data_IF_734361674770
#
_entry.id   IF_734361674770
#
_cell.length_a   1.000
_cell.length_b   1.000
_cell.length_c   1.000
_cell.angle_alpha   90.00
_cell.angle_beta   90.00
_cell.angle_gamma   90.00
#
_symmetry.space_group_name_H-M   'P 1'
#
loop_
_entity.id
_entity.type
_entity.pdbx_description
1 polymer ?
#
# COMPACT_ATOMS: atom_id res chain seq x y z
N UNK A 1 -1.31 73.94 -1.65
CA UNK A 1 -1.99 73.03 -0.92
C UNK A 1 -2.85 72.40 -0.14
N UNK A 2 -3.17 73.68 0.77
CA UNK A 2 -4.01 73.54 1.89
C UNK A 2 -5.86 73.81 1.77
N UNK A 3 -5.85 74.63 0.44
CA UNK A 3 -7.43 75.30 0.28
C UNK A 3 -8.14 74.37 -0.68
N UNK A 4 -7.85 72.83 -0.34
CA UNK A 4 -9.02 72.27 -0.86
C UNK A 4 -9.74 71.23 0.16
N UNK A 5 -11.15 72.04 0.55
CA UNK A 5 -11.55 71.07 2.06
C UNK A 5 -11.99 69.49 1.53
N UNK A 6 -12.21 69.70 0.18
CA UNK A 6 -12.88 68.28 0.16
C UNK A 6 -12.01 67.33 -0.32
N UNK A 7 -10.59 67.24 -0.38
CA UNK A 7 -9.39 66.11 -0.66
C UNK A 7 -9.01 66.11 0.71
N UNK A 8 -8.98 67.35 1.67
CA UNK A 8 -8.58 66.79 3.25
C UNK A 8 -9.68 65.94 3.43
N UNK A 9 -11.15 66.34 3.24
CA UNK A 9 -11.92 65.61 3.75
C UNK A 9 -11.89 63.86 3.76
N UNK A 10 -11.80 63.75 2.11
CA UNK A 10 -11.70 62.66 1.56
C UNK A 10 -10.32 61.69 1.84
N UNK A 11 -9.23 62.17 2.22
CA UNK A 11 -8.11 61.92 3.05
C UNK A 11 -8.32 61.53 4.50
N UNK A 12 -9.24 62.45 4.84
CA UNK A 12 -9.58 62.16 6.75
C UNK A 12 -10.49 61.05 6.76
N UNK A 13 -11.67 60.69 5.87
CA UNK A 13 -12.14 59.64 5.87
C UNK A 13 -11.49 58.33 5.55
N UNK A 14 -10.61 58.11 4.32
CA UNK A 14 -9.10 57.06 3.91
C UNK A 14 -8.98 56.54 5.13
N UNK A 15 -7.70 57.84 5.59
CA UNK A 15 -7.86 57.68 7.45
C UNK A 15 -8.49 56.68 7.94
N UNK A 16 -9.76 57.46 8.30
CA UNK A 16 -10.75 56.96 9.62
C UNK A 16 -10.96 55.26 8.62
N UNK A 17 -11.39 54.67 7.81
CA UNK A 17 -11.32 53.78 7.03
C UNK A 17 -10.45 52.63 7.60
N UNK A 18 -9.44 53.06 7.22
CA UNK A 18 -7.91 52.29 7.36
C UNK A 18 -7.72 52.14 9.02
N UNK A 19 -8.21 53.07 10.20
CA UNK A 19 -7.59 53.13 11.02
C UNK A 19 -9.41 52.07 12.04
N UNK A 20 -10.22 52.32 11.31
CA UNK A 20 -11.81 51.13 11.55
C UNK A 20 -11.19 49.63 11.08
N UNK A 21 -10.83 49.51 10.21
CA UNK A 21 -10.10 48.46 9.37
C UNK A 21 -8.78 47.71 10.30
N UNK A 22 -8.17 48.44 10.70
CA UNK A 22 -7.21 47.66 11.72
C UNK A 22 -7.48 47.51 13.44
N UNK A 23 -8.88 48.56 13.67
CA UNK A 23 -9.12 47.90 15.06
C UNK A 23 -9.93 46.93 15.41
N UNK A 24 -10.64 47.02 13.73
CA UNK A 24 -11.48 45.30 13.99
C UNK A 24 -10.73 44.16 13.80
N UNK A 25 -9.65 44.55 12.89
CA UNK A 25 -8.40 43.04 12.84
C UNK A 25 -7.87 42.92 14.40
N UNK A 26 -7.37 44.12 14.91
CA UNK A 26 -7.22 43.46 16.43
C UNK A 26 -8.19 43.23 17.31
N UNK A 27 -8.97 43.46 17.45
CA UNK A 27 -10.46 42.99 17.97
C UNK A 27 -10.53 41.58 18.08
N UNK A 28 -10.55 41.22 16.35
CA UNK A 28 -10.97 39.76 16.29
C UNK A 28 -9.63 39.16 17.04
N UNK A 29 -8.24 39.41 16.22
CA UNK A 29 -7.37 38.96 16.98
C UNK A 29 -6.95 38.53 18.50
N UNK A 30 -7.57 39.79 19.14
CA UNK A 30 -7.99 39.42 20.73
C UNK A 30 -8.75 38.14 21.36
N UNK A 31 -9.93 38.24 20.47
CA UNK A 31 -11.34 37.73 20.37
C UNK A 31 -10.86 36.42 20.45
N UNK A 32 -10.49 36.09 18.92
CA UNK A 32 -9.91 34.48 18.83
C UNK A 32 -8.49 33.92 19.74
N UNK A 33 -7.75 34.99 20.27
CA UNK A 33 -7.04 34.48 21.83
C UNK A 33 -7.46 34.14 22.66
N UNK A 34 -8.99 34.10 23.27
CA UNK A 34 -9.60 33.52 24.42
C UNK A 34 -9.70 32.58 24.25
N UNK A 35 -9.46 32.25 26.31
CA UNK A 35 -9.40 31.04 26.51
C UNK A 35 -10.76 30.34 26.25
N UNK A 36 -11.94 31.11 26.10
CA UNK A 36 -12.97 30.15 25.81
C UNK A 36 -13.15 29.26 24.56
N UNK A 37 -12.16 29.73 23.39
CA UNK A 37 -11.86 29.21 22.32
C UNK A 37 -10.86 27.80 21.72
N UNK A 38 -10.15 27.70 23.82
CA UNK A 38 -8.82 26.54 23.49
C UNK A 38 -9.29 25.17 23.08
N UNK A 39 -9.11 24.40 22.52
CA UNK A 39 -9.61 23.28 22.52
C UNK A 39 -9.29 21.94 23.30
N UNK A 40 -10.46 21.98 23.96
CA UNK A 40 -10.92 20.67 24.95
C UNK A 40 -10.45 19.31 24.90
N UNK A 41 -10.89 19.24 24.02
CA UNK A 41 -11.23 17.50 23.53
C UNK A 41 -10.99 16.85 22.25
N UNK A 42 -10.08 15.95 21.79
CA UNK A 42 -9.67 15.47 20.80
C UNK A 42 -9.98 13.99 20.83
N UNK A 43 -11.42 13.39 19.95
CA UNK A 43 -11.33 12.20 19.92
C UNK A 43 -11.28 11.75 18.57
N UNK A 44 -10.41 10.82 18.75
CA UNK A 44 -10.20 9.64 17.78
C UNK A 44 -11.20 8.55 17.13
N UNK A 45 -11.72 8.34 16.57
CA UNK A 45 -12.16 7.39 15.79
C UNK A 45 -11.40 6.57 15.08
N UNK A 46 -11.78 5.45 14.58
CA UNK A 46 -11.82 4.41 13.50
C UNK A 46 -11.14 2.64 14.33
N UNK A 47 -11.52 1.75 13.50
CA UNK A 47 -10.53 0.51 13.37
C UNK A 47 -9.32 0.39 13.36
N UNK A 48 -8.69 0.66 14.34
CA UNK A 48 -7.10 0.93 15.04
C UNK A 48 -6.55 -0.09 15.58
N UNK A 49 -5.83 -1.08 14.87
CA UNK A 49 -5.03 -2.29 15.18
C UNK A 49 -3.53 -2.09 15.25
N UNK A 50 -3.01 -1.27 14.11
CA UNK A 50 -1.57 -1.18 14.36
C UNK A 50 -1.05 0.39 14.88
N UNK A 51 -1.90 1.31 14.79
CA UNK A 51 -1.68 2.82 15.20
C UNK A 51 -1.88 3.20 16.49
N UNK A 52 -0.97 2.89 17.19
CA UNK A 52 -0.85 3.25 18.70
C UNK A 52 -0.97 4.29 19.24
N UNK A 53 -1.66 4.29 20.50
CA UNK A 53 -1.66 5.88 21.22
C UNK A 53 -0.90 6.99 21.26
N UNK A 54 0.28 6.29 21.49
CA UNK A 54 1.83 7.12 21.35
C UNK A 54 1.56 7.60 19.72
N UNK A 55 1.60 6.86 18.69
CA UNK A 55 1.50 7.29 17.47
C UNK A 55 0.03 8.66 17.42
N UNK A 56 -1.17 8.51 17.82
CA UNK A 56 -1.98 9.11 17.84
C UNK A 56 -1.89 10.85 18.51
N UNK A 57 -1.52 10.63 19.77
CA UNK A 57 -0.43 11.88 20.97
C UNK A 57 0.74 12.42 19.86
N UNK A 58 1.45 11.76 19.14
CA UNK A 58 2.30 12.81 18.53
C UNK A 58 1.76 13.58 17.23
N UNK A 59 0.96 12.75 16.49
CA UNK A 59 0.43 13.49 15.27
C UNK A 59 -0.34 14.33 15.82
N UNK A 60 -0.97 14.28 17.04
CA UNK A 60 -2.04 15.45 17.54
C UNK A 60 -1.25 16.79 17.72
N UNK A 61 -0.19 16.18 18.93
CA UNK A 61 0.94 17.51 19.12
C UNK A 61 1.56 18.08 17.66
N UNK A 62 1.99 17.50 16.75
CA UNK A 62 2.74 18.35 15.43
C UNK A 62 1.52 18.68 14.95
N UNK A 63 -0.10 18.39 14.90
CA UNK A 63 -0.93 18.71 13.76
C UNK A 63 -1.24 20.33 14.74
N UNK A 64 -1.62 20.10 15.72
CA UNK A 64 -2.67 21.08 16.38
C UNK A 64 -1.14 22.45 16.81
N UNK A 65 -2.42 23.54 15.72
CA UNK A 65 -1.39 24.73 15.81
C UNK A 65 -2.37 26.12 16.08
N UNK A 66 -2.53 26.73 17.46
CA UNK A 66 -3.29 27.53 17.29
C UNK A 66 -5.07 27.11 18.20
N UNK A 67 -5.40 27.47 18.43
CA UNK A 67 -6.87 27.14 19.23
C UNK A 67 -8.16 26.87 18.17
N UNK A 68 -9.52 26.61 18.55
CA UNK A 68 -10.73 25.89 17.80
C UNK A 68 -10.84 26.50 16.48
N UNK A 69 -10.97 27.98 16.92
CA UNK A 69 -10.94 28.72 15.99
C UNK A 69 -10.11 29.04 14.76
N UNK A 70 -8.69 29.15 14.99
CA UNK A 70 -7.63 29.58 14.04
C UNK A 70 -6.98 28.11 13.73
N UNK A 71 -7.17 27.04 14.10
CA UNK A 71 -6.93 25.44 13.97
C UNK A 71 -7.22 25.35 12.28
N UNK A 72 -6.13 24.56 12.02
CA UNK A 72 -6.03 24.41 10.40
C UNK A 72 -6.42 22.48 10.20
N UNK A 73 -8.21 22.72 10.04
CA UNK A 73 -8.24 21.28 9.84
C UNK A 73 -7.46 19.85 9.19
N UNK A 74 -7.07 20.13 7.63
CA UNK A 74 -6.31 19.68 6.60
C UNK A 74 -4.74 19.75 7.10
N UNK A 75 -3.97 20.70 8.06
CA UNK A 75 -2.49 20.85 9.05
C UNK A 75 -2.82 19.46 9.70
N UNK A 76 -3.73 19.10 10.39
CA UNK A 76 -3.86 18.34 11.42
C UNK A 76 -4.31 16.97 10.73
N UNK A 77 -5.21 16.81 9.83
CA UNK A 77 -5.24 15.11 9.14
C UNK A 77 -4.05 14.90 8.12
N UNK A 78 -3.24 15.87 7.47
CA UNK A 78 -2.20 15.79 7.10
C UNK A 78 -1.14 15.43 7.99
N UNK A 79 -1.16 15.68 9.62
CA UNK A 79 -0.08 15.01 10.54
C UNK A 79 -0.43 13.64 10.61
N UNK A 80 -1.85 13.53 10.77
CA UNK A 80 -2.12 11.73 10.65
C UNK A 80 -1.59 11.11 9.48
N UNK A 81 -1.92 11.10 8.05
CA UNK A 81 -1.57 11.14 7.01
C UNK A 81 -0.02 10.59 6.85
N UNK A 82 1.16 10.70 7.90
CA UNK A 82 2.33 11.06 7.75
C UNK A 82 2.43 9.35 8.41
N UNK A 83 1.75 8.74 9.14
CA UNK A 83 1.33 7.70 9.91
C UNK A 83 1.61 6.45 9.30
N UNK A 84 2.47 5.79 8.82
CA UNK A 84 2.57 4.34 8.01
C UNK A 84 1.73 3.62 7.58
N UNK A 85 0.54 3.36 8.54
CA UNK A 85 -0.96 2.44 8.67
C UNK A 85 -1.78 3.58 8.46
N UNK A 86 -1.63 4.60 8.35
CA UNK A 86 -2.87 5.81 8.35
C UNK A 86 -3.42 5.54 6.68
N UNK A 87 -4.15 5.28 6.12
CA UNK A 87 -4.78 5.58 4.65
C UNK A 87 -5.41 6.60 4.54
N UNK A 88 -5.63 7.26 5.35
CA UNK A 88 -7.10 8.43 5.80
C UNK A 88 -7.16 8.92 6.79
N UNK A 89 -7.58 9.78 6.76
CA UNK A 89 -7.77 10.64 7.97
C UNK A 89 -8.58 11.59 7.94
N UNK A 90 -9.87 11.53 8.14
CA UNK A 90 -10.93 12.84 8.20
C UNK A 90 -10.74 13.42 9.26
N UNK A 91 -10.99 15.49 9.64
CA UNK A 91 -10.81 15.70 10.86
C UNK A 91 -12.16 17.17 10.87
N UNK A 92 -12.94 16.85 11.41
CA UNK A 92 -14.22 18.01 11.98
C UNK A 92 -14.18 18.47 12.97
N UNK A 93 -14.63 19.96 13.20
CA UNK A 93 -14.69 20.66 14.41
C UNK A 93 -16.04 20.10 14.85
N UNK A 94 -16.01 20.25 16.07
CA UNK A 94 -17.47 19.79 16.57
C UNK A 94 -17.73 21.01 17.79
N UNK A 95 -18.69 22.05 17.84
CA UNK A 95 -18.66 23.23 18.55
C UNK A 95 -19.55 22.40 19.78
N UNK A 96 -18.68 22.86 20.66
CA UNK A 96 -18.15 24.26 21.45
C UNK A 96 -16.55 24.26 20.83
N UNK A 97 -15.68 23.34 21.19
CA UNK A 97 -14.59 22.64 21.72
C UNK A 97 -13.67 22.15 21.38
N UNK A 98 -14.47 20.46 20.83
CA UNK A 98 -14.35 19.32 20.16
C UNK A 98 -13.48 19.31 18.89
N UNK A 99 -12.51 18.31 18.76
CA UNK A 99 -11.88 18.13 17.29
C UNK A 99 -12.47 16.67 17.09
N UNK A 100 -13.49 15.66 15.98
CA UNK A 100 -13.96 14.89 15.84
C UNK A 100 -12.94 14.50 14.82
N UNK A 101 -11.53 13.00 14.87
CA UNK A 101 -10.81 12.75 13.54
C UNK A 101 -11.11 11.15 13.70
N UNK A 102 -11.86 11.11 12.56
CA UNK A 102 -12.02 9.60 11.79
C UNK A 102 -10.75 8.91 11.28
N UNK A 103 -9.47 7.92 11.71
CA UNK A 103 -8.84 7.23 11.11
C UNK A 103 -9.17 5.90 10.12
N UNK A 104 -8.97 5.48 8.92
CA UNK A 104 -8.51 4.25 8.35
C UNK A 104 -7.51 4.11 8.03
N UNK A 105 -7.06 3.05 9.09
CA UNK A 105 -5.97 1.80 8.28
C UNK A 105 -5.89 1.26 7.09
N UNK A 106 -4.83 1.20 6.71
CA UNK A 106 -4.46 0.42 5.64
C UNK A 106 -4.69 -1.32 6.08
N UNK A 107 -5.09 -1.73 4.95
CA UNK A 107 -5.24 -3.36 5.34
C UNK A 107 -4.97 -4.55 4.55
N UNK A 108 -3.38 -4.95 4.66
CA UNK A 108 -2.50 -5.16 4.13
C UNK A 108 -3.04 -6.26 3.15
N UNK A 109 -2.53 -6.54 1.64
CA UNK A 109 -2.93 -7.66 1.01
C UNK A 109 -2.05 -8.49 0.62
N UNK A 110 -0.68 -7.72 0.02
CA UNK A 110 0.28 -8.31 -0.64
C UNK A 110 1.76 -7.48 0.10
N UNK A 111 2.82 -8.33 -0.06
CA UNK A 111 4.02 -7.71 -0.26
C UNK A 111 4.70 -7.31 -1.30
N UNK A 112 5.07 -5.55 -1.44
CA UNK A 112 5.68 -5.08 -2.79
C UNK A 112 7.02 -5.08 -3.15
N UNK A 113 7.66 -5.86 -4.16
CA UNK A 113 8.98 -6.24 -3.57
C UNK A 113 9.58 -6.55 -2.67
N UNK A 114 10.29 -5.77 -1.85
CA UNK A 114 11.02 -6.33 -0.62
C UNK A 114 10.66 -5.50 0.65
N UNK A 115 10.43 -4.33 0.62
CA UNK A 115 10.36 -3.15 2.29
C UNK A 115 8.91 -3.02 2.38
N UNK A 116 7.82 -3.24 1.23
CA UNK A 116 6.67 -2.60 1.11
C UNK A 116 5.58 -3.36 1.30
N UNK A 117 4.13 -2.73 1.21
CA UNK A 117 2.61 -3.27 1.75
C UNK A 117 2.18 -2.84 0.35
N UNK A 118 1.16 -3.50 -0.03
CA UNK A 118 -0.12 -3.45 -1.01
C UNK A 118 -1.18 -3.51 0.18
N UNK A 119 -2.32 -2.29 -0.10
CA UNK A 119 -3.27 -2.69 0.47
C UNK A 119 -4.52 -3.54 -0.50
N UNK A 120 -5.70 -3.31 -0.15
CA UNK A 120 -6.88 -4.25 -0.40
C UNK A 120 -7.48 -3.24 -1.72
N UNK A 121 -6.88 -1.88 -1.72
CA UNK A 121 -7.06 -0.92 -2.77
C UNK A 121 -6.51 -0.75 -3.47
N UNK A 122 -4.91 -1.30 -3.56
CA UNK A 122 -4.17 -1.68 -4.42
C UNK A 122 -3.07 -0.53 -4.11
N UNK A 123 -3.29 0.17 -3.13
CA UNK A 123 -1.90 1.30 -2.81
C UNK A 123 -0.99 1.21 -2.20
N UNK A 124 0.43 1.41 -2.77
CA UNK A 124 1.20 1.01 -1.76
C UNK A 124 1.92 1.76 -0.58
N UNK A 125 2.00 1.04 0.73
CA UNK A 125 2.62 1.72 1.80
C UNK A 125 3.81 1.41 2.73
N UNK A 126 4.42 2.15 3.60
CA UNK A 126 5.29 1.29 4.65
C UNK A 126 5.07 0.97 5.58
N UNK A 127 5.00 -0.40 6.41
CA UNK A 127 4.64 -0.85 7.32
C UNK A 127 5.14 -2.36 8.02
N UNK A 128 4.84 -2.90 8.93
CA UNK A 128 5.57 -4.01 9.63
C UNK A 128 4.97 -4.60 9.99
N UNK A 129 4.69 -5.81 8.90
CA UNK A 129 3.41 -6.81 9.06
C UNK A 129 4.31 -8.42 9.13
N UNK A 130 3.96 -9.05 10.22
CA UNK A 130 4.38 -10.75 10.19
C UNK A 130 3.59 -11.60 9.90
N UNK A 131 2.65 -11.07 9.21
CA UNK A 131 2.02 -12.26 8.71
C UNK A 131 2.21 -13.11 7.11
N UNK A 132 1.43 -14.09 6.79
CA UNK A 132 2.17 -14.61 5.15
C UNK A 132 1.03 -13.60 4.31
N UNK A 133 1.75 -13.07 2.95
CA UNK A 133 1.01 -12.47 2.07
C UNK A 133 1.90 -12.76 0.76
N UNK A 134 1.13 -13.11 -0.10
CA UNK A 134 1.14 -13.13 -1.47
C UNK A 134 2.20 -12.14 -1.61
N UNK A 135 3.24 -12.12 -2.52
CA UNK A 135 4.15 -11.17 -2.85
C UNK A 135 4.11 -10.67 -4.60
N UNK A 136 4.13 -9.13 -4.87
CA UNK A 136 4.05 -8.49 -5.72
C UNK A 136 5.15 -7.99 -6.53
N UNK A 137 5.42 -8.17 -7.91
CA UNK A 137 6.68 -7.54 -7.91
C UNK A 137 6.37 -6.46 -9.91
N UNK A 138 6.84 -5.43 -9.65
CA UNK A 138 6.42 -4.75 -10.88
C UNK A 138 6.53 -3.86 -10.92
N UNK A 139 7.05 -3.29 -12.35
CA UNK A 139 7.01 -1.35 -12.31
C UNK A 139 6.37 -0.60 -11.11
N UNK A 140 6.87 0.73 -10.86
CA UNK A 140 6.16 1.63 -10.50
C UNK A 140 4.82 1.72 -10.78
N UNK A 141 3.90 2.29 -9.89
CA UNK A 141 2.60 2.69 -10.52
C UNK A 141 1.26 1.55 -10.30
N UNK A 142 2.14 0.03 -10.81
CA UNK A 142 1.39 -1.45 -11.07
C UNK A 142 0.69 -1.84 -10.24
N UNK A 143 1.12 -1.27 -9.02
CA UNK A 143 0.19 -2.47 -7.89
C UNK A 143 -1.04 -2.84 -7.72
N UNK A 144 -1.89 -1.47 -8.09
CA UNK A 144 -3.15 -1.94 -8.36
C UNK A 144 -3.96 -2.35 -9.27
N UNK A 145 -2.81 -2.26 -10.59
CA UNK A 145 -3.30 -3.58 -11.87
C UNK A 145 -2.95 -5.13 -10.80
N UNK A 146 -1.70 -5.14 -10.71
CA UNK A 146 -1.44 -6.28 -10.33
C UNK A 146 -2.35 -7.22 -8.97
N UNK A 147 -2.75 -6.45 -7.92
CA UNK A 147 -4.17 -5.94 -6.98
C UNK A 147 -4.95 -6.72 -7.75
N UNK A 148 -5.99 -6.26 -8.50
CA UNK A 148 -6.71 -6.37 -9.45
C UNK A 148 -6.77 -8.18 -9.78
N UNK A 149 -5.75 -8.27 -10.69
CA UNK A 149 -5.70 -9.54 -11.38
C UNK A 149 -5.34 -10.43 -10.41
N UNK A 150 -4.70 -10.43 -9.63
CA UNK A 150 -4.41 -11.57 -8.63
C UNK A 150 -5.55 -12.10 -8.27
N UNK A 151 -6.72 -10.82 -7.78
CA UNK A 151 -7.81 -11.76 -7.26
C UNK A 151 -8.61 -12.61 -8.58
N UNK A 152 -8.78 -12.38 -9.90
CA UNK A 152 -8.99 -13.08 -10.83
C UNK A 152 -7.97 -14.40 -11.25
N UNK A 153 -6.67 -14.55 -10.65
CA UNK A 153 -6.03 -15.56 -10.93
C UNK A 153 -6.02 -16.33 -9.46
N UNK A 154 -6.37 -16.01 -8.39
CA UNK A 154 -6.81 -16.63 -7.00
C UNK A 154 -8.11 -17.31 -7.48
N UNK A 155 -8.92 -17.23 -7.77
CA UNK A 155 -10.49 -17.06 -8.01
C UNK A 155 -10.45 -18.33 -9.18
N UNK A 156 -9.43 -17.83 -10.14
CA UNK A 156 -9.39 -19.34 -11.23
C UNK A 156 -8.64 -20.51 -11.21
N UNK A 157 -7.59 -20.34 -10.37
CA UNK A 157 -6.87 -21.28 -9.56
C UNK A 157 -7.52 -21.93 -8.40
N UNK A 158 -8.19 -21.46 -7.76
CA UNK A 158 -9.20 -22.56 -6.83
C UNK A 158 -9.79 -23.65 -7.49
N UNK A 159 -10.25 -23.31 -9.15
CA UNK A 159 -10.55 -24.71 -9.56
C UNK A 159 -9.69 -26.29 -9.45
N UNK A 160 -8.71 -25.89 -9.54
CA UNK A 160 -7.63 -26.92 -9.50
C UNK A 160 -6.67 -27.20 -7.87
N UNK A 161 -7.33 -26.22 -7.29
CA UNK A 161 -7.14 -26.40 -5.71
C UNK A 161 -5.40 -25.78 -5.44
N UNK A 162 -5.13 -24.86 -6.50
CA UNK A 162 -3.58 -23.71 -5.82
C UNK A 162 -4.04 -22.77 -5.65
N UNK A 163 -2.91 -21.58 -6.05
CA UNK A 163 -3.03 -20.36 -5.43
C UNK A 163 -1.92 -19.16 -5.71
N UNK A 164 -1.75 -18.68 -6.47
CA UNK A 164 -0.43 -17.91 -6.47
C UNK A 164 0.27 -17.21 -5.24
N UNK A 165 0.90 -17.38 -4.81
CA UNK A 165 1.79 -16.91 -3.71
C UNK A 165 2.96 -15.52 -4.44
N UNK A 166 3.33 -15.54 -5.74
CA UNK A 166 3.59 -14.46 -6.18
C UNK A 166 3.48 -14.54 -7.48
N UNK A 167 3.32 -12.60 -7.85
CA UNK A 167 2.76 -12.36 -9.01
C UNK A 167 3.57 -11.58 -9.75
N UNK A 168 4.54 -11.87 -10.54
CA UNK A 168 5.60 -10.63 -11.30
C UNK A 168 5.19 -10.21 -12.53
N UNK A 169 4.75 -8.61 -12.80
CA UNK A 169 4.88 -8.09 -13.99
C UNK A 169 6.07 -7.15 -14.67
N UNK A 170 6.66 -7.79 -15.62
CA UNK A 170 8.34 -7.34 -15.97
C UNK A 170 7.72 -5.78 -16.88
N UNK A 171 8.35 -5.01 -16.58
CA UNK A 171 8.52 -3.77 -17.72
C UNK A 171 7.23 -3.84 -18.94
N UNK A 172 8.14 -4.74 -19.78
CA UNK A 172 7.39 -4.95 -21.06
C UNK A 172 5.86 -5.55 -20.65
N UNK A 173 5.36 -5.50 -19.60
CA UNK A 173 3.76 -6.26 -19.25
C UNK A 173 3.84 -7.40 -19.34
N UNK A 174 4.64 -8.68 -19.04
CA UNK A 174 4.86 -9.95 -19.16
C UNK A 174 4.25 -10.25 -17.64
N UNK A 175 3.60 -11.40 -17.67
CA UNK A 175 3.06 -12.01 -16.33
C UNK A 175 3.58 -13.18 -16.04
N UNK A 176 4.12 -13.20 -14.86
CA UNK A 176 4.60 -14.48 -14.19
C UNK A 176 4.21 -15.03 -12.72
N UNK A 177 3.56 -16.06 -13.01
CA UNK A 177 2.69 -16.19 -11.40
C UNK A 177 3.85 -17.58 -11.09
N UNK A 178 4.08 -17.62 -9.47
CA UNK A 178 4.44 -18.54 -8.81
C UNK A 178 3.36 -18.96 -7.69
N UNK A 179 3.03 -20.25 -8.13
CA UNK A 179 1.81 -20.94 -7.25
C UNK A 179 2.29 -21.52 -6.43
N UNK A 180 1.39 -21.67 -4.87
CA UNK A 180 1.83 -22.89 -4.02
C UNK A 180 2.09 -24.18 -4.00
N UNK A 181 1.83 -24.72 -5.52
CA UNK A 181 2.09 -25.80 -5.47
C UNK A 181 4.06 -26.16 -5.50
N UNK A 182 4.62 -24.81 -6.01
CA UNK A 182 5.88 -24.74 -6.29
C UNK A 182 6.17 -24.24 -8.35
N UNK A 183 5.03 -24.56 -8.60
CA UNK A 183 4.97 -24.29 -10.58
C UNK A 183 4.99 -22.73 -10.85
N UNK A 184 6.05 -22.29 -11.62
CA UNK A 184 5.95 -21.49 -11.94
C UNK A 184 5.58 -21.51 -13.44
N UNK A 185 4.75 -20.67 -13.53
CA UNK A 185 3.87 -20.31 -15.25
C UNK A 185 4.10 -18.44 -15.76
N UNK A 186 4.79 -18.68 -16.72
CA UNK A 186 4.63 -17.82 -17.81
C UNK A 186 3.68 -17.34 -18.54
N UNK A 187 2.34 -16.58 -18.25
CA UNK A 187 1.92 -16.13 -19.15
C UNK A 187 1.93 -15.26 -20.05
N UNK A 188 3.15 -14.39 -20.22
CA UNK A 188 3.30 -13.22 -21.22
C UNK A 188 2.19 -11.92 -20.92
N UNK A 189 2.34 -11.48 -21.73
CA UNK A 189 1.65 -9.92 -22.29
C UNK A 189 0.21 -9.72 -22.56
N UNK A 190 -0.08 -10.55 -23.57
CA UNK A 190 -1.45 -11.12 -24.52
C UNK A 190 -1.88 -12.08 -23.55
N UNK A 191 -3.28 -12.33 -24.06
CA UNK A 191 -4.25 -13.15 -23.55
C UNK A 191 -3.96 -14.10 -22.33
N UNK A 192 -3.32 -13.08 -21.39
CA UNK A 192 -3.00 -13.66 -19.45
C UNK A 192 -4.61 -14.28 -19.31
N UNK A 193 -5.60 -14.53 -19.54
CA UNK A 193 -6.39 -14.45 -18.48
C UNK A 193 -6.70 -15.67 -19.29
N UNK A 194 -7.12 -16.04 -20.80
CA UNK A 194 -7.10 -17.06 -21.86
C UNK A 194 -6.08 -18.70 -21.34
N UNK A 195 -4.79 -17.71 -21.60
CA UNK A 195 -3.73 -18.99 -21.13
C UNK A 195 -4.08 -19.43 -19.74
N UNK A 196 -4.51 -18.28 -18.50
CA UNK A 196 -4.12 -19.17 -17.29
C UNK A 196 -5.28 -20.32 -17.77
N UNK A 197 -6.49 -19.95 -18.27
CA UNK A 197 -7.68 -21.03 -18.38
C UNK A 197 -7.13 -22.28 -19.05
N UNK A 198 -6.65 -22.24 -20.23
CA UNK A 198 -5.87 -23.13 -20.40
C UNK A 198 -4.74 -23.73 -19.98
N UNK A 199 -4.39 -23.54 -19.15
CA UNK A 199 -3.59 -24.06 -18.37
C UNK A 199 -3.85 -25.03 -16.97
N UNK A 200 -5.28 -24.55 -16.57
CA UNK A 200 -6.18 -25.07 -15.81
C UNK A 200 -6.59 -26.27 -16.32
N UNK A 201 -7.11 -26.45 -17.76
CA UNK A 201 -7.71 -27.13 -18.55
C UNK A 201 -6.49 -28.29 -18.33
N UNK A 202 -5.21 -27.67 -18.87
CA UNK A 202 -4.11 -28.92 -19.54
C UNK A 202 -4.19 -29.75 -17.75
N UNK A 203 -4.09 -29.06 -17.05
CA UNK A 203 -3.12 -29.39 -15.37
C UNK A 203 -4.15 -30.34 -15.10
N UNK A 204 -5.19 -30.52 -15.47
CA UNK A 204 -6.64 -31.11 -15.00
C UNK A 204 -6.20 -32.83 -15.95
N UNK A 205 -6.31 -32.43 -16.98
CA UNK A 205 -6.58 -33.20 -18.31
C UNK A 205 -4.96 -34.32 -18.51
N UNK A 206 -3.99 -33.61 -17.91
CA UNK A 206 -2.82 -33.94 -18.66
C UNK A 206 -1.59 -33.92 -17.54
N UNK A 207 -0.81 -32.78 -17.04
CA UNK A 207 -0.19 -32.98 -15.54
C UNK A 207 -0.40 -33.35 -14.45
N UNK A 208 -1.49 -33.42 -13.83
CA UNK A 208 -1.82 -34.37 -12.92
C UNK A 208 -1.79 -35.84 -12.79
N UNK A 209 -2.14 -36.30 -14.22
CA UNK A 209 -2.26 -37.71 -14.37
C UNK A 209 -0.64 -38.21 -14.28
N UNK A 210 0.10 -37.69 -14.78
CA UNK A 210 1.55 -37.72 -14.87
C UNK A 210 2.41 -38.30 -13.64
N UNK A 211 1.70 -37.36 -12.89
CA UNK A 211 2.16 -37.72 -11.26
C UNK A 211 4.07 -37.37 -11.10
N UNK A 212 4.04 -36.20 -12.22
CA UNK A 212 5.54 -35.43 -11.78
C UNK A 212 5.58 -34.22 -11.48
N UNK A 213 6.71 -33.65 -10.79
CA UNK A 213 6.53 -32.50 -10.50
C UNK A 213 7.30 -31.66 -11.45
N UNK A 214 6.19 -30.62 -11.78
CA UNK A 214 6.48 -29.32 -12.60
C UNK A 214 7.32 -28.41 -12.05
N UNK A 215 8.05 -28.28 -12.67
CA UNK A 215 8.81 -26.58 -11.82
C UNK A 215 8.82 -25.50 -13.03
N UNK A 216 8.13 -25.22 -14.18
CA UNK A 216 7.89 -24.45 -14.91
C UNK A 216 6.99 -24.48 -15.93
N UNK A 217 6.26 -23.89 -16.45
CA UNK A 217 5.28 -24.08 -17.62
C UNK A 217 5.45 -22.46 -17.94
N UNK A 218 5.76 -22.51 -19.61
CA UNK A 218 5.17 -21.70 -20.30
C UNK A 218 4.39 -21.82 -21.30
N UNK A 219 3.48 -20.56 -20.85
CA UNK A 219 2.29 -20.61 -21.71
C UNK A 219 1.96 -18.96 -22.87
N UNK A 220 3.26 -18.95 -23.28
CA UNK A 220 3.51 -17.78 -24.30
C UNK A 220 2.72 -18.12 -25.69
N UNK A 221 3.09 -19.61 -25.76
CA UNK A 221 3.10 -20.00 -27.07
C UNK A 221 1.70 -20.23 -27.66
N UNK A 222 1.15 -19.85 -28.63
CA UNK A 222 0.13 -19.87 -29.47
C UNK A 222 -0.74 -21.18 -29.42
N UNK A 223 -0.05 -21.80 -29.83
CA UNK A 223 -0.36 -23.41 -29.95
C UNK A 223 -0.29 -24.51 -29.43
N UNK A 224 0.08 -24.08 -27.87
CA UNK A 224 1.01 -25.44 -27.51
C UNK A 224 1.45 -24.61 -25.80
N UNK A 225 2.33 -25.12 -25.15
CA UNK A 225 3.03 -25.15 -23.91
C UNK A 225 4.31 -25.87 -23.87
N UNK A 226 5.34 -25.23 -22.64
CA UNK A 226 6.73 -26.07 -22.42
C UNK A 226 6.20 -26.19 -21.40
N UNK A 227 6.99 -27.54 -20.70
CA UNK A 227 7.07 -27.91 -19.58
C UNK A 227 8.56 -28.07 -19.11
N UNK A 228 8.95 -27.58 -17.42
CA UNK A 228 9.91 -28.40 -17.30
C UNK A 228 9.37 -28.96 -16.02
N UNK A 229 10.14 -30.01 -15.90
CA UNK A 229 9.91 -31.17 -14.87
C UNK A 229 10.97 -30.86 -13.64
N UNK A 230 10.81 -31.18 -12.44
CA UNK A 230 12.01 -30.97 -11.77
C UNK A 230 13.18 -32.43 -11.78
N UNK A 231 13.85 -32.36 -12.11
CA UNK A 231 14.64 -33.26 -12.29
C UNK A 231 14.78 -33.98 -10.82
N UNK A 232 14.97 -35.44 -11.03
CA UNK A 232 15.39 -35.94 -9.73
C UNK A 232 16.43 -35.69 -9.21
N UNK A 233 17.04 -35.40 -8.25
CA UNK A 233 18.24 -35.08 -7.95
C UNK A 233 19.00 -36.55 -7.94
N UNK A 234 20.40 -36.69 -8.87
CA UNK A 234 20.53 -37.90 -9.03
C UNK A 234 21.24 -37.81 -8.02
N UNK A 235 21.15 -38.39 -6.73
CA UNK A 235 21.99 -38.46 -5.36
C UNK A 235 23.69 -39.63 -6.11
N UNK A 236 24.40 -38.36 -6.20
CA UNK A 236 25.88 -38.81 -6.76
C UNK A 236 25.86 -39.58 -5.84
N UNK A 237 26.02 -40.78 -7.01
CA UNK A 237 26.09 -42.61 -6.26
C UNK A 237 27.72 -42.42 -5.61
N UNK A 238 28.33 -42.32 -4.34
CA UNK A 238 29.09 -42.32 -3.93
C UNK A 238 30.44 -43.46 -4.87
N UNK A 239 31.48 -43.12 -4.82
CA UNK A 239 32.51 -43.91 -5.72
C UNK A 239 32.88 -45.15 -4.46
N UNK A 240 32.27 -46.46 -5.35
CA UNK A 240 32.89 -47.92 -4.54
C UNK A 240 34.55 -47.65 -4.37
N UNK A 241 34.59 -47.23 -3.11
CA UNK A 241 36.05 -47.65 -2.64
C UNK A 241 36.76 -48.59 -2.63
N UNK A 242 37.97 -48.82 -3.59
CA UNK A 242 38.05 -50.56 -4.55
C UNK A 242 38.86 -51.03 -3.08
N UNK A 243 38.28 -52.29 -2.76
CA UNK A 243 39.63 -53.17 -1.72
C UNK A 243 40.56 -53.57 -2.75
N UNK A 244 41.49 -52.35 -2.27
CA UNK A 244 42.73 -53.38 -2.12
C UNK A 244 42.90 -54.73 -1.93
N UNK A 245 43.13 -55.95 -1.60
CA UNK A 245 43.01 -56.93 -1.79
C UNK A 245 44.67 -57.44 -1.51
N UNK A 246 45.05 -56.92 -0.67
CA UNK A 246 47.23 -57.41 -0.11
C UNK A 246 47.15 -58.34 -0.56
N UNK A 247 47.97 -58.63 -1.18
CA UNK A 247 48.92 -60.44 -1.74
C UNK A 247 50.39 -60.01 -1.42
N UNK A 248 50.12 -60.65 0.14
CA UNK A 248 51.61 -61.17 0.71
C UNK A 248 52.12 -62.07 -0.03
N UNK A 249 53.34 -62.27 -0.72
CA UNK A 249 53.93 -63.32 -1.59
C UNK A 249 54.93 -63.27 -0.64
N UNK A 250 55.47 -64.60 -0.06
CA UNK A 250 56.83 -64.75 0.64
C UNK A 250 58.12 -64.64 0.38
#
# INVERSE_FOLDING_TARGET
MWNRPALMNGVAGALYAVAAGLALVIAWTLAARQPAFELREVVVGGALVHVTRGDIEDAVRRGLKGNFLTLDPAAVSGSFQKLPWVRKASVRRQWPARLDVTLEEHVPFARWGGDALVNVQGEVFRGVYQGELPVFVGPEGTAREIAIQYRHFRKSLEAIGDAPVRVEVSPRRAWKLRLASGVTLALGREQVEARLARYITMHERTLAPLGRRVDYVDMRYANGFAVRFTEARREKAAPKRGQQTGQRAG
#
